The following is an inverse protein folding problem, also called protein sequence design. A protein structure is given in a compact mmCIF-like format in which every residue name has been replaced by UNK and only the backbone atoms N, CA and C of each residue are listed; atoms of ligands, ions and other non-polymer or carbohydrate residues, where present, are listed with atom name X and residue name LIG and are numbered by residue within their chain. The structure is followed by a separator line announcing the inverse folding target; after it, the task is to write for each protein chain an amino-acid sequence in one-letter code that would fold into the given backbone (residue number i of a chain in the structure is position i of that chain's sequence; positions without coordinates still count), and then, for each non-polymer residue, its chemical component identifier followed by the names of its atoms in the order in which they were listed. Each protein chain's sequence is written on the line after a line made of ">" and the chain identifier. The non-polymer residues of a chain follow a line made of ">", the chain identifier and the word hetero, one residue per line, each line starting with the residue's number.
data_IF_719179307368
#
_entry.id   IF_719179307368
#
_cell.length_a   1.000
_cell.length_b   1.000
_cell.length_c   1.000
_cell.angle_alpha   90.00
_cell.angle_beta   90.00
_cell.angle_gamma   90.00
#
_symmetry.space_group_name_H-M   'P 1'
#
loop_
_entity.id
_entity.type
_entity.pdbx_description
1 polymer ?
#
# COMPACT_ATOMS: atom_id res chain seq x y z
N UNK A 1 -7.91 14.93 0.47
CA UNK A 1 -6.48 14.35 -0.32
C UNK A 1 -6.75 14.89 -1.91
N UNK A 2 -5.69 14.91 -2.15
CA UNK A 2 -5.67 14.88 -3.85
C UNK A 2 -5.25 13.81 -4.25
N UNK A 3 -5.62 13.51 -5.59
CA UNK A 3 -4.73 12.22 -6.58
C UNK A 3 -5.07 12.84 -7.73
N UNK A 4 -3.43 12.47 -8.47
CA UNK A 4 -3.60 12.23 -10.19
C UNK A 4 -3.99 10.94 -10.64
N UNK A 5 -4.84 10.81 -11.75
CA UNK A 5 -4.84 9.53 -12.30
C UNK A 5 -4.57 10.02 -13.59
N UNK A 6 -3.47 8.86 -14.23
CA UNK A 6 -3.15 8.52 -15.75
C UNK A 6 -3.55 7.13 -15.45
N UNK A 7 -4.88 7.11 -15.91
CA UNK A 7 -5.04 5.29 -16.60
C UNK A 7 -4.65 5.05 -18.17
N UNK A 8 -3.67 5.95 -18.71
CA UNK A 8 -3.30 6.22 -19.85
C UNK A 8 -2.90 4.18 -20.78
N UNK A 9 -3.91 3.79 -20.17
CA UNK A 9 -4.06 2.23 -20.94
C UNK A 9 -5.46 1.53 -21.33
N UNK A 10 -5.67 1.74 -22.39
CA UNK A 10 -7.32 1.73 -22.54
C UNK A 10 -7.32 0.18 -23.02
N UNK A 11 -6.06 -0.64 -22.66
CA UNK A 11 -5.84 -2.02 -23.30
C UNK A 11 -5.27 -3.02 -22.24
N UNK A 12 -4.94 -2.30 -20.72
CA UNK A 12 -5.13 -2.60 -19.29
C UNK A 12 -6.09 -3.91 -18.66
N UNK A 13 -7.53 -3.09 -19.47
CA UNK A 13 -8.45 -3.93 -18.69
C UNK A 13 -8.79 -4.52 -17.44
N UNK A 14 -10.32 -5.15 -17.32
CA UNK A 14 -10.28 -5.66 -15.99
C UNK A 14 -9.64 -6.25 -14.95
N UNK A 15 -8.61 -6.77 -15.65
CA UNK A 15 -7.54 -7.30 -14.62
C UNK A 15 -6.31 -6.81 -13.99
N UNK A 16 -6.35 -5.64 -14.78
CA UNK A 16 -4.95 -4.57 -14.23
C UNK A 16 -5.23 -4.49 -12.67
N UNK A 17 -4.00 -4.88 -12.41
CA UNK A 17 -3.54 -5.23 -10.78
C UNK A 17 -3.50 -3.40 -10.19
N UNK A 18 -3.53 -2.90 -9.08
CA UNK A 18 -3.26 -1.51 -8.76
C UNK A 18 -2.10 -1.16 -7.57
N UNK A 19 -1.67 -0.68 -7.90
CA UNK A 19 -0.79 0.04 -6.62
C UNK A 19 -0.66 1.27 -6.32
N UNK A 20 -1.29 1.57 -5.12
CA UNK A 20 -1.26 2.97 -4.45
C UNK A 20 0.04 3.63 -3.70
N UNK A 21 0.67 4.44 -4.33
CA UNK A 21 1.82 5.12 -3.99
C UNK A 21 1.85 6.39 -2.65
N UNK A 22 1.82 6.19 -1.31
CA UNK A 22 1.87 6.75 -0.55
C UNK A 22 3.15 7.82 -0.51
N UNK A 23 3.01 9.04 0.23
CA UNK A 23 4.34 9.79 -0.31
C UNK A 23 5.27 9.31 1.07
N UNK A 24 6.59 10.11 1.29
CA UNK A 24 7.09 10.03 2.32
C UNK A 24 7.32 11.36 2.99
N UNK A 25 7.40 11.08 4.47
CA UNK A 25 7.29 12.29 5.52
C UNK A 25 8.13 13.30 4.71
N UNK A 26 7.06 14.44 4.77
CA UNK A 26 7.07 15.73 4.36
C UNK A 26 6.95 16.00 2.87
N UNK A 27 6.78 14.46 2.46
CA UNK A 27 6.56 14.68 0.68
C UNK A 27 5.42 15.01 0.37
N UNK A 28 5.10 14.73 -1.09
CA UNK A 28 4.51 14.53 -2.08
C UNK A 28 4.29 13.92 -3.04
N UNK A 29 2.83 13.58 -3.92
CA UNK A 29 3.09 12.71 -4.91
C UNK A 29 4.16 12.82 -5.93
N UNK A 30 4.98 13.91 -6.18
CA UNK A 30 5.74 13.80 -7.33
C UNK A 30 6.69 13.52 -7.20
N UNK A 31 7.01 12.70 -5.97
CA UNK A 31 8.54 11.90 -5.68
C UNK A 31 8.11 11.00 -5.99
N UNK A 32 7.03 10.26 -6.77
CA UNK A 32 6.87 8.91 -7.33
C UNK A 32 6.53 9.42 -9.58
N UNK A 33 6.64 10.78 -9.35
CA UNK A 33 5.99 11.07 -10.70
C UNK A 33 7.24 11.40 -11.99
N UNK A 34 6.54 11.66 -13.06
CA UNK A 34 7.84 12.16 -14.07
C UNK A 34 8.18 11.09 -15.33
N UNK A 35 8.79 11.49 -16.00
CA UNK A 35 8.81 10.87 -16.94
C UNK A 35 9.78 9.04 -16.83
N UNK A 36 10.54 9.24 -16.03
CA UNK A 36 11.31 8.49 -14.95
C UNK A 36 11.09 7.97 -13.79
N UNK A 37 10.03 8.38 -12.89
CA UNK A 37 9.58 8.38 -12.12
C UNK A 37 9.06 6.89 -12.01
N UNK A 38 8.95 6.37 -10.94
CA UNK A 38 8.93 5.31 -10.45
C UNK A 38 7.15 5.22 -10.68
N UNK A 39 6.19 5.68 -10.75
CA UNK A 39 5.15 6.10 -11.23
C UNK A 39 4.99 5.62 -13.11
N UNK A 40 5.90 5.52 -13.51
CA UNK A 40 5.57 5.49 -14.99
C UNK A 40 6.73 4.07 -14.96
N UNK A 41 7.73 3.64 -14.26
CA UNK A 41 7.72 2.51 -14.44
C UNK A 41 7.43 0.90 -13.90
N UNK A 42 6.32 1.59 -12.72
CA UNK A 42 5.13 0.46 -12.80
C UNK A 42 3.78 0.82 -14.14
N UNK A 43 3.19 2.00 -14.38
CA UNK A 43 2.41 1.58 -15.74
C UNK A 43 3.25 0.50 -16.40
N UNK A 44 4.45 1.50 -16.82
CA UNK A 44 5.17 0.44 -18.75
C UNK A 44 5.36 -1.39 -18.05
N UNK A 45 5.31 -1.28 -16.29
CA UNK A 45 4.93 -2.97 -16.44
C UNK A 45 3.44 -3.41 -16.36
N UNK A 46 2.32 -2.65 -16.45
CA UNK A 46 0.96 -3.32 -16.61
C UNK A 46 0.25 -3.03 -15.28
N UNK A 47 0.62 -2.03 -14.40
CA UNK A 47 0.24 -1.88 -13.25
C UNK A 47 -1.03 -0.37 -13.33
N UNK A 48 -2.00 -0.39 -13.13
CA UNK A 48 -2.95 1.07 -12.37
C UNK A 48 -2.13 1.34 -11.56
N UNK A 49 -1.51 2.52 -11.66
CA UNK A 49 -1.27 3.28 -10.35
C UNK A 49 -1.85 4.74 -10.01
N UNK A 50 -2.02 5.01 -8.53
CA UNK A 50 -2.05 5.70 -8.07
C UNK A 50 -1.40 6.71 -6.95
N UNK A 51 -0.93 7.50 -7.43
CA UNK A 51 -0.27 8.82 -6.61
C UNK A 51 -0.84 9.88 -5.69
N UNK A 52 -0.93 10.00 -4.72
CA UNK A 52 -1.59 10.58 -3.95
C UNK A 52 -1.19 11.76 -3.13
N UNK A 53 -1.82 12.85 -2.60
CA UNK A 53 -1.47 13.56 -1.47
C UNK A 53 -1.87 13.47 -0.34
N UNK A 54 -2.13 12.37 0.75
CA UNK A 54 -2.91 12.40 2.00
C UNK A 54 -3.26 13.98 2.75
N UNK A 55 -4.30 14.10 3.51
CA UNK A 55 -3.93 15.50 4.51
C UNK A 55 -2.19 15.89 4.81
N UNK A 56 -1.87 17.14 4.83
CA UNK A 56 -0.92 17.74 5.27
C UNK A 56 0.44 17.21 4.20
N UNK A 57 0.44 16.27 3.36
CA UNK A 57 0.95 16.26 2.28
C UNK A 57 0.71 17.00 1.05
N UNK A 58 1.85 17.45 0.02
CA UNK A 58 1.99 18.20 -1.28
C UNK A 58 0.49 19.37 -1.48
N UNK A 59 0.05 19.43 -2.21
CA UNK A 59 -1.09 20.27 -2.18
C UNK A 59 -2.30 19.32 -1.74
N UNK A 60 -2.34 18.20 -0.94
CA UNK A 60 -3.32 18.49 0.64
C UNK A 60 -3.26 19.37 1.65
N UNK A 61 -2.07 20.44 1.76
CA UNK A 61 -1.51 21.17 2.50
C UNK A 61 -2.37 22.24 2.52
N UNK A 62 -2.81 22.86 3.76
CA UNK A 62 -3.25 24.25 3.15
C UNK A 62 -2.82 25.49 2.83
N UNK A 63 -2.99 26.14 2.54
CA UNK A 63 -2.49 27.60 1.86
C UNK A 63 -1.63 28.13 2.67
N UNK A 64 -0.28 28.90 2.51
CA UNK A 64 0.12 29.53 3.22
C UNK A 64 -0.34 30.75 4.00
N UNK A 65 -1.24 31.18 3.19
CA UNK A 65 -2.18 32.25 3.74
C UNK A 65 -3.43 32.07 4.95
N UNK A 66 -3.61 30.87 5.19
CA UNK A 66 -4.77 30.34 5.90
C UNK A 66 -4.16 30.19 7.18
N UNK A 67 -4.17 31.54 8.19
CA UNK A 67 -2.93 31.79 9.42
C UNK A 67 -3.34 30.65 10.68
N UNK A 68 -2.22 30.76 11.67
CA UNK A 68 -2.76 29.35 12.72
C UNK A 68 -2.68 27.94 12.39
N UNK A 69 -2.54 27.56 10.88
CA UNK A 69 -2.92 26.26 10.57
C UNK A 69 -1.82 25.65 11.14
N UNK A 70 -1.37 24.48 11.94
CA UNK A 70 -0.37 23.50 12.08
C UNK A 70 -0.24 22.20 10.72
N UNK A 71 0.74 22.96 10.10
CA UNK A 71 0.79 22.15 8.92
C UNK A 71 2.37 20.88 9.37
N UNK A 72 2.40 20.52 10.36
CA UNK A 72 2.82 19.23 10.70
C UNK A 72 1.86 18.51 10.92
N UNK A 73 2.22 16.70 10.62
CA UNK A 73 1.07 15.78 11.37
C UNK A 73 1.72 15.73 12.45
N UNK A 74 0.17 15.36 13.33
CA UNK A 74 0.41 15.42 14.55
C UNK A 74 -0.67 13.85 14.59
N UNK A 75 -0.72 13.22 15.98
CA UNK A 75 -0.92 11.88 16.15
C UNK A 75 -2.30 11.54 15.33
N UNK A 76 -3.08 12.53 15.44
CA UNK A 76 -4.68 12.33 15.13
C UNK A 76 -4.92 12.60 13.48
N UNK A 77 -3.89 13.69 12.51
CA UNK A 77 -3.85 13.53 11.12
C UNK A 77 -3.34 12.21 10.85
N UNK A 78 -2.60 11.43 11.52
CA UNK A 78 -1.85 9.78 11.28
C UNK A 78 -3.08 8.34 11.02
N UNK A 79 -4.24 9.22 12.05
CA UNK A 79 -5.02 8.25 12.46
C UNK A 79 -6.50 8.50 11.23
N UNK A 80 -6.78 9.59 11.10
CA UNK A 80 -7.55 10.25 10.21
C UNK A 80 -6.98 9.57 8.75
N UNK A 81 -5.87 9.67 8.50
CA UNK A 81 -5.24 9.39 6.97
C UNK A 81 -5.61 7.86 6.79
N UNK A 82 -5.47 6.81 7.80
CA UNK A 82 -6.07 5.73 7.92
C UNK A 82 -7.29 5.58 8.12
N UNK A 83 -8.17 6.36 8.67
CA UNK A 83 -9.81 6.41 8.77
C UNK A 83 -10.41 6.55 7.38
N UNK A 84 -10.13 7.37 6.85
CA UNK A 84 -10.67 8.74 6.03
C UNK A 84 -10.10 8.70 4.78
N UNK A 85 -8.93 8.81 5.04
CA UNK A 85 -8.12 9.38 3.22
C UNK A 85 -7.97 7.98 2.58
N UNK A 86 -7.63 7.09 3.31
CA UNK A 86 -7.48 5.86 2.44
C UNK A 86 -8.85 5.46 2.05
N UNK A 87 -10.20 5.26 3.14
CA UNK A 87 -11.52 5.09 2.58
C UNK A 87 -11.84 5.56 1.16
N UNK A 88 -11.34 7.46 1.18
CA UNK A 88 -11.77 7.93 0.00
C UNK A 88 -10.90 7.46 -1.43
N UNK A 89 -9.48 6.91 -0.93
CA UNK A 89 -8.86 6.47 -2.12
C UNK A 89 -9.69 4.91 -2.61
N UNK A 90 -9.96 4.29 -2.03
CA UNK A 90 -10.22 3.15 -2.03
C UNK A 90 -11.91 2.73 -2.74
N UNK A 91 -12.60 4.17 -2.35
CA UNK A 91 -14.25 4.60 -2.99
C UNK A 91 -13.66 4.77 -4.34
N UNK A 92 -12.40 5.39 -4.90
CA UNK A 92 -12.42 6.26 -6.11
C UNK A 92 -11.71 4.56 -6.86
N UNK A 93 -10.95 4.21 -6.04
CA UNK A 93 -10.70 2.99 -6.87
C UNK A 93 -12.03 1.79 -6.96
N UNK A 94 -12.92 1.89 -6.44
CA UNK A 94 -13.91 0.99 -6.28
C UNK A 94 -14.71 1.69 -7.88
N UNK A 95 -14.91 2.98 -7.94
CA UNK A 95 -15.34 3.75 -9.64
C UNK A 95 -14.82 3.20 -10.05
N UNK A 96 -13.40 3.59 -10.74
CA UNK A 96 -12.29 3.16 -11.82
C UNK A 96 -12.87 1.18 -12.10
N UNK A 97 -13.09 0.39 -10.70
CA UNK A 97 -13.07 -1.04 -10.94
C UNK A 97 -14.58 -1.36 -11.67
N UNK A 98 -15.54 -0.80 -11.27
CA UNK A 98 -16.89 -0.73 -11.88
C UNK A 98 -16.99 0.02 -13.13
N UNK A 99 -16.13 0.52 -13.71
CA UNK A 99 -15.93 1.09 -14.97
C UNK A 99 -14.89 -0.25 -15.92
N UNK A 100 -14.38 -0.93 -14.84
CA UNK A 100 -13.31 -1.86 -15.65
C UNK A 100 -12.13 -1.30 -15.95
N UNK A 101 -11.73 -0.32 -15.60
CA UNK A 101 -10.13 0.07 -15.83
C UNK A 101 -9.41 -0.45 -14.78
N UNK A 102 -9.52 -1.00 -13.80
CA UNK A 102 -8.86 -2.10 -13.45
C UNK A 102 -9.58 -3.23 -12.35
N UNK A 103 -8.47 -4.00 -11.78
CA UNK A 103 -9.28 -4.66 -10.76
C UNK A 103 -8.74 -4.83 -9.17
N UNK A 104 -9.72 -4.04 -8.56
CA UNK A 104 -9.11 -3.42 -7.06
C UNK A 104 -8.89 -4.91 -5.90
N UNK A 105 -9.39 -5.91 -6.33
CA UNK A 105 -8.86 -7.23 -5.45
C UNK A 105 -7.50 -7.45 -5.99
N UNK A 106 -7.34 -6.73 -6.47
CA UNK A 106 -5.32 -6.89 -6.89
C UNK A 106 -4.30 -5.67 -6.56
N UNK A 107 -4.80 -5.67 -5.19
CA UNK A 107 -3.90 -3.92 -4.77
C UNK A 107 -2.84 -4.21 -3.70
N UNK A 108 -1.91 -3.45 -4.50
CA UNK A 108 -0.65 -2.92 -3.22
C UNK A 108 -0.61 -1.55 -2.78
N UNK A 109 0.07 -1.93 -1.87
CA UNK A 109 0.49 -0.14 -1.05
C UNK A 109 1.69 -0.24 -0.98
N UNK A 110 2.59 0.51 -1.29
CA UNK A 110 3.37 1.41 -1.37
C UNK A 110 3.69 2.36 -0.39
N UNK A 111 4.24 2.17 1.34
CA UNK A 111 4.15 3.12 2.12
C UNK A 111 5.19 3.38 3.10
N UNK A 112 6.14 4.52 2.61
CA UNK A 112 7.17 5.01 3.02
C UNK A 112 7.25 5.27 4.48
N UNK A 113 8.32 5.40 5.03
CA UNK A 113 8.56 5.77 6.38
C UNK A 113 7.10 5.86 7.79
N UNK A 114 6.58 7.30 7.78
CA UNK A 114 5.56 7.41 8.74
C UNK A 114 4.45 6.78 8.24
N UNK A 115 4.04 6.56 6.96
CA UNK A 115 3.13 6.20 6.64
C UNK A 115 2.92 4.57 6.58
N UNK A 116 3.74 3.56 6.66
CA UNK A 116 4.12 2.62 7.02
C UNK A 116 3.00 1.87 7.81
N UNK A 117 2.99 2.23 9.06
CA UNK A 117 1.77 1.64 9.91
C UNK A 117 0.53 2.26 10.08
N UNK A 118 0.24 3.25 9.15
CA UNK A 118 -1.03 3.52 8.56
C UNK A 118 -1.54 2.40 7.27
N UNK A 119 -0.27 2.22 6.67
CA UNK A 119 -0.97 0.87 5.29
C UNK A 119 -1.31 -0.17 6.32
N UNK A 120 -0.02 -0.91 6.81
CA UNK A 120 -0.77 -2.13 7.88
C UNK A 120 -1.91 -1.94 8.77
N UNK A 121 -2.26 -0.61 9.21
CA UNK A 121 -3.86 -0.66 10.03
C UNK A 121 -4.73 -0.56 8.80
N UNK A 122 -4.06 0.15 7.86
CA UNK A 122 -5.62 0.24 6.90
C UNK A 122 -6.31 -1.05 6.26
N UNK A 123 -4.59 -2.10 5.94
CA UNK A 123 -5.16 -3.41 5.17
C UNK A 123 -5.67 -4.32 6.33
N UNK A 124 -5.60 -4.24 7.71
CA UNK A 124 -6.36 -4.76 8.50
C UNK A 124 -7.44 -4.18 8.43
N UNK A 125 -8.28 -3.29 8.38
CA UNK A 125 -9.30 -2.81 8.20
C UNK A 125 -10.00 -3.04 6.89
N UNK A 126 -9.31 -2.96 5.94
CA UNK A 126 -9.97 -3.59 4.28
C UNK A 126 -9.93 -5.08 4.60
N UNK A 127 -9.48 -5.59 4.92
CA UNK A 127 -9.56 -7.37 5.24
C UNK A 127 -10.92 -7.39 6.51
N UNK A 128 -11.16 -6.77 7.07
CA UNK A 128 -11.85 -6.98 8.14
C UNK A 128 -13.68 -6.67 7.45
N UNK A 129 -13.88 -5.85 6.73
CA UNK A 129 -15.24 -5.19 5.66
C UNK A 129 -15.77 -6.54 5.63
N UNK A 130 -17.29 -6.94 6.34
CA UNK A 130 -17.61 -7.85 6.28
C UNK A 130 -18.35 -7.79 4.87
N UNK A 131 -18.20 -8.66 4.44
CA UNK A 131 -19.23 -8.97 2.54
C UNK A 131 -20.32 -8.21 2.78
N UNK A 132 -21.23 -8.49 1.70
CA UNK A 132 -22.52 -8.17 1.72
C UNK A 132 -23.43 -9.51 1.72
N UNK A 133 -24.34 -9.47 2.68
CA UNK A 133 -25.07 -10.54 2.70
C UNK A 133 -26.18 -11.22 1.91
N UNK A 134 -25.83 -11.14 0.53
CA UNK A 134 -26.38 -11.58 -0.89
C UNK A 134 -25.93 -12.61 -1.10
N UNK A 135 -25.37 -13.90 -0.82
CA UNK A 135 -25.27 -15.46 -1.11
C UNK A 135 -25.66 -15.82 -0.24
N UNK A 136 -25.55 -17.05 0.06
CA UNK A 136 -25.96 -18.38 0.79
C UNK A 136 -24.54 -18.72 1.73
N UNK A 137 -23.58 -18.65 1.68
CA UNK A 137 -22.06 -18.97 2.03
C UNK A 137 -21.42 -17.28 1.96
N UNK A 138 -20.54 -17.51 3.05
CA UNK A 138 -19.32 -16.61 3.39
C UNK A 138 -18.49 -16.28 1.60
N UNK A 139 -18.20 -17.23 1.09
CA UNK A 139 -17.57 -17.44 0.17
C UNK A 139 -18.24 -17.36 -1.37
N UNK A 140 -19.77 -17.20 -1.10
CA UNK A 140 -20.58 -16.40 -2.68
C UNK A 140 -20.94 -14.98 -2.07
N UNK A 141 -20.36 -14.85 -0.79
CA UNK A 141 -20.97 -13.53 -1.09
C UNK A 141 -20.35 -11.90 -1.65
N UNK A 142 -20.35 -11.10 -1.94
CA UNK A 142 -20.11 -10.31 -2.49
C UNK A 142 -18.47 -9.61 -1.57
N UNK A 143 -17.56 -9.46 -2.09
CA UNK A 143 -17.04 -8.45 -0.87
C UNK A 143 -16.58 -7.64 -0.86
N UNK A 144 -16.64 -6.64 0.13
CA UNK A 144 -16.52 -4.96 0.57
C UNK A 144 -15.49 -4.93 1.05
N UNK A 145 -14.33 -6.07 0.57
CA UNK A 145 -12.82 -5.69 1.05
C UNK A 145 -11.99 -6.84 1.08
N UNK A 146 -10.93 -7.15 1.25
CA UNK A 146 -10.14 -8.22 1.10
C UNK A 146 -9.43 -7.50 0.14
N UNK A 147 -9.15 -6.58 -0.53
CA UNK A 147 -8.74 -6.22 -1.77
C UNK A 147 -7.05 -5.83 -1.77
N UNK A 148 -6.34 -5.73 -0.40
CA UNK A 148 -5.08 -5.64 -0.46
C UNK A 148 -4.42 -6.86 0.09
N UNK A 149 -3.72 -7.11 -1.33
CA UNK A 149 -2.84 -8.30 -1.44
C UNK A 149 -0.80 -8.36 -1.10
N UNK A 150 -0.79 -7.38 -0.91
CA UNK A 150 0.60 -6.99 -0.68
C UNK A 150 1.11 -5.43 -0.50
N UNK A 151 2.16 -5.65 0.40
CA UNK A 151 2.52 -3.88 1.43
C UNK A 151 4.02 -4.07 0.91
N UNK A 152 4.54 -2.82 0.34
CA UNK A 152 5.97 -3.06 0.31
C UNK A 152 5.98 -1.57 1.04
N UNK A 153 7.24 -1.45 2.78
CA UNK A 153 7.40 -0.55 3.33
C UNK A 153 8.60 -0.53 3.39
N UNK A 154 8.87 0.87 2.97
CA UNK A 154 10.20 1.43 2.77
C UNK A 154 10.62 2.01 3.89
N UNK A 155 11.83 1.83 4.34
CA UNK A 155 11.80 2.80 5.24
C UNK A 155 11.40 2.96 6.64
N UNK A 156 10.66 1.59 6.94
CA UNK A 156 9.82 1.77 7.80
C UNK A 156 9.58 2.27 8.73
N UNK A 157 8.73 2.74 10.12
CA UNK A 157 8.37 3.05 11.26
C UNK A 157 7.76 1.94 11.86
N UNK A 158 7.88 1.56 12.71
CA UNK A 158 6.78 0.24 13.38
C UNK A 158 5.77 1.31 14.11
N UNK A 159 5.66 1.41 14.69
CA UNK A 159 4.53 2.48 15.70
C UNK A 159 4.64 3.70 15.25
N UNK A 160 3.27 4.70 14.90
CA UNK A 160 3.41 6.49 15.70
C UNK A 160 2.06 5.86 16.93
N UNK A 161 2.40 7.71 17.11
CA UNK A 161 1.47 8.03 18.17
C UNK A 161 -0.23 7.67 17.71
N UNK A 162 -1.08 6.96 18.38
CA UNK A 162 -1.61 7.13 17.90
C UNK A 162 -2.40 5.22 17.10
N UNK A 163 -1.03 5.23 16.35
CA UNK A 163 -1.23 3.96 15.54
C UNK A 163 -0.51 2.40 15.93
N UNK A 164 -0.83 1.71 16.20
CA UNK A 164 0.06 0.65 17.28
C UNK A 164 0.29 -0.43 15.47
N UNK A 165 1.44 -0.36 14.94
CA UNK A 165 1.59 -1.28 13.55
C UNK A 165 1.95 -2.44 14.13
N UNK A 166 2.36 -2.50 15.39
CA UNK A 166 2.61 -4.19 16.27
C UNK A 166 0.82 -4.78 16.32
N UNK A 167 -0.10 -4.32 16.35
CA UNK A 167 -1.01 -4.57 16.67
C UNK A 167 -1.67 -4.96 15.29
N UNK A 168 -1.36 -4.52 13.99
CA UNK A 168 -1.65 -4.56 13.04
C UNK A 168 -1.09 -5.65 12.24
N UNK A 169 0.03 -5.64 12.60
CA UNK A 169 1.35 -7.35 11.99
C UNK A 169 0.87 -8.38 12.76
N UNK A 170 0.52 -8.07 14.05
CA UNK A 170 -0.23 -9.69 14.77
C UNK A 170 -1.19 -10.23 14.28
N UNK A 171 -2.11 -9.23 13.73
CA UNK A 171 -3.42 -9.89 12.47
C UNK A 171 -2.82 -9.87 11.29
N UNK A 172 -1.75 -9.09 10.41
CA UNK A 172 -1.52 -9.62 9.04
C UNK A 172 -0.35 -10.90 9.02
N UNK A 173 -0.20 -11.39 10.20
CA UNK A 173 0.64 -12.56 10.03
C UNK A 173 -0.03 -13.66 10.32
N UNK A 174 -1.70 -13.90 10.30
CA UNK A 174 -2.57 -14.80 10.08
C UNK A 174 -2.85 -14.98 8.57
N UNK A 175 -2.21 -16.41 8.62
CA UNK A 175 -2.41 -16.81 6.65
C UNK A 175 -3.57 -16.34 6.55
N UNK A 176 -5.38 -16.16 6.72
CA UNK A 176 -6.25 -15.67 6.57
C UNK A 176 -6.33 -14.37 5.84
N UNK A 177 -5.28 -14.04 5.90
CA UNK A 177 -5.36 -12.32 5.80
C UNK A 177 -4.37 -12.23 3.96
N UNK A 178 -3.62 -13.20 3.90
CA UNK A 178 -3.41 -13.60 3.01
C UNK A 178 -2.53 -12.55 1.96
N UNK A 179 -2.06 -11.61 2.97
CA UNK A 179 -1.34 -10.38 2.51
C UNK A 179 0.39 -10.93 2.71
N UNK A 180 1.43 -10.36 0.82
CA UNK A 180 2.67 -10.60 1.55
C UNK A 180 3.18 -9.24 1.79
N UNK A 181 3.98 -8.82 2.45
CA UNK A 181 4.89 -7.79 3.33
C UNK A 181 6.32 -7.87 2.58
N UNK A 182 6.75 -6.81 2.41
CA UNK A 182 8.08 -6.45 1.97
C UNK A 182 8.64 -5.30 2.76
N UNK A 183 9.37 -5.52 3.52
CA UNK A 183 10.40 -4.01 4.37
C UNK A 183 11.95 -4.08 3.31
N UNK A 184 12.00 -2.96 3.00
CA UNK A 184 12.86 -2.27 1.97
C UNK A 184 13.95 -1.17 2.64
N UNK A 185 15.28 -0.99 3.15
CA UNK A 185 16.07 -0.38 3.93
C UNK A 185 17.30 -0.69 3.19
N UNK A 186 17.64 1.11 3.30
CA UNK A 186 18.91 0.91 2.95
C UNK A 186 19.96 0.36 4.55
N UNK A 187 21.17 0.21 4.25
CA UNK A 187 22.04 0.04 5.38
C UNK A 187 22.48 0.73 6.23
N UNK A 188 22.58 2.11 6.07
CA UNK A 188 23.10 3.56 6.83
C UNK A 188 21.89 3.85 7.41
N UNK A 189 20.81 3.32 6.95
CA UNK A 189 19.41 3.97 7.49
C UNK A 189 18.94 2.97 8.92
N UNK A 190 19.89 3.04 10.06
CA UNK A 190 19.63 1.87 11.59
C UNK A 190 18.47 2.66 11.47
N UNK A 191 17.71 3.14 12.15
CA UNK A 191 16.10 3.47 12.43
C UNK A 191 15.41 2.50 11.45
N UNK A 192 15.45 2.49 10.01
CA UNK A 192 14.56 1.99 8.94
C UNK A 192 15.11 0.30 9.14
N UNK A 193 16.17 0.08 9.20
CA UNK A 193 16.86 -1.12 9.62
C UNK A 193 16.12 -2.40 10.87
N UNK A 194 15.86 -1.31 12.10
CA UNK A 194 15.84 -1.64 13.16
C UNK A 194 14.10 -1.80 13.87
N UNK A 195 13.65 -1.44 12.52
CA UNK A 195 12.19 -1.25 12.25
C UNK A 195 12.19 -2.15 11.47
N UNK A 196 12.53 -2.59 10.22
CA UNK A 196 12.30 -3.61 9.66
C UNK A 196 12.61 -5.36 10.30
N UNK A 197 13.44 -5.48 10.86
CA UNK A 197 14.04 -6.48 11.91
C UNK A 197 12.51 -6.46 12.71
N UNK A 198 11.97 -5.94 13.58
CA UNK A 198 11.02 -6.00 14.26
C UNK A 198 9.63 -6.20 13.30
N UNK A 199 9.57 -5.57 12.29
CA UNK A 199 8.11 -6.17 11.54
C UNK A 199 8.10 -7.30 11.56
N UNK A 200 9.78 -7.93 10.67
CA UNK A 200 10.29 -9.02 10.22
C UNK A 200 9.64 -10.10 11.19
N UNK A 201 10.24 -9.85 12.78
CA UNK A 201 9.98 -10.84 13.56
C UNK A 201 8.64 -10.81 13.95
N UNK A 202 7.45 -9.75 14.22
CA UNK A 202 6.71 -10.00 14.58
C UNK A 202 5.54 -10.81 13.74
N UNK A 203 5.95 -10.71 12.02
CA UNK A 203 5.54 -11.41 11.48
C UNK A 203 5.78 -12.71 11.22
N UNK A 204 7.05 -13.23 11.53
CA UNK A 204 7.26 -14.93 11.64
C UNK A 204 7.24 -15.17 12.49
N UNK A 205 7.00 -14.85 13.91
CA UNK A 205 7.19 -15.14 15.11
C UNK A 205 8.23 -16.02 15.62
N UNK A 206 9.27 -15.26 14.99
CA UNK A 206 10.57 -16.17 14.62
C UNK A 206 10.91 -17.44 14.19
N UNK A 207 9.83 -18.07 13.56
CA UNK A 207 9.41 -19.54 13.03
C UNK A 207 10.51 -19.60 11.58
N UNK A 208 11.11 -20.37 11.00
CA UNK A 208 12.02 -20.52 9.99
C UNK A 208 10.45 -20.86 9.03
N UNK A 209 10.96 -20.25 7.85
CA UNK A 209 9.70 -20.64 6.74
C UNK A 209 9.87 -21.90 6.32
N UNK A 210 8.53 -22.95 6.70
CA UNK A 210 8.43 -24.43 6.26
C UNK A 210 8.70 -24.71 4.64
N UNK A 211 9.79 -25.64 4.51
CA UNK A 211 9.60 -25.79 3.05
C UNK A 211 8.75 -26.21 2.06
N UNK A 212 8.48 -25.44 0.90
CA UNK A 212 6.93 -25.72 -0.02
C UNK A 212 5.92 -25.03 0.34
N UNK A 213 6.57 -23.78 1.47
CA UNK A 213 5.24 -22.71 1.51
C UNK A 213 5.76 -21.04 0.68
N UNK A 214 4.54 -20.77 0.13
CA UNK A 214 5.07 -19.69 -0.54
C UNK A 214 5.63 -18.63 0.29
N UNK A 215 6.60 -17.87 -0.61
CA UNK A 215 6.94 -16.65 0.76
C UNK A 215 6.09 -15.60 0.87
N UNK A 216 5.54 -15.15 2.43
CA UNK A 216 4.66 -14.33 2.06
C UNK A 216 5.68 -12.98 2.69
N UNK A 217 6.32 -12.99 3.64
CA UNK A 217 6.98 -11.91 4.36
C UNK A 217 8.89 -11.98 3.76
N UNK A 218 9.35 -10.62 3.48
CA UNK A 218 10.55 -10.74 2.84
C UNK A 218 10.87 -9.39 3.70
N UNK A 219 12.53 -9.30 4.10
CA UNK A 219 13.01 -8.66 4.53
C UNK A 219 14.17 -7.99 3.47
N UNK A 220 14.44 -6.85 3.25
CA UNK A 220 15.78 -6.57 1.98
C UNK A 220 16.33 -5.39 3.01
N UNK A 221 17.44 -5.58 2.72
CA UNK A 221 18.55 -4.37 2.74
C UNK A 221 19.93 -4.31 1.99
N UNK A 222 19.54 -2.78 1.56
CA UNK A 222 20.34 -2.08 0.79
C UNK A 222 21.79 -1.85 0.96
N UNK A 223 22.94 -2.71 0.75
CA UNK A 223 24.24 -1.98 1.08
C UNK A 223 24.49 -0.72 0.87
N UNK A 224 25.51 0.16 1.93
CA UNK A 224 25.92 1.83 1.41
C UNK A 224 24.42 2.72 1.41
N UNK A 225 23.70 2.59 1.65
CA UNK A 225 22.40 3.16 0.88
C UNK A 225 22.26 4.26 2.47
N UNK A 226 22.26 5.56 2.48
CA UNK A 226 21.42 6.14 4.10
C UNK A 226 19.97 6.89 3.37
N UNK A 227 20.00 6.72 2.16
CA UNK A 227 18.48 7.26 2.15
C UNK A 227 17.24 6.64 1.98
N UNK A 228 16.07 7.27 2.17
CA UNK A 228 15.21 6.67 2.98
C UNK A 228 13.97 7.38 2.10
N UNK A 229 13.06 6.47 2.26
CA UNK A 229 11.40 6.32 1.44
C UNK A 229 11.67 6.33 -0.12
N UNK A 230 11.06 7.39 -0.41
CA UNK A 230 11.02 7.87 -1.97
C UNK A 230 12.55 7.93 -2.70
N UNK A 231 13.56 8.72 -1.71
CA UNK A 231 14.43 9.15 -1.75
C UNK A 231 15.73 7.63 -2.42
N UNK A 232 15.06 7.38 -1.60
CA UNK A 232 16.17 5.27 -1.73
C UNK A 232 15.76 4.99 -3.19
N UNK A 233 14.45 5.15 -3.43
CA UNK A 233 14.19 4.87 -4.96
C UNK A 233 14.87 5.09 -6.18
N UNK A 234 14.80 6.53 -6.09
CA UNK A 234 15.24 7.51 -7.00
C UNK A 234 17.03 7.07 -7.05
N UNK A 235 17.81 6.57 -6.11
CA UNK A 235 19.46 6.28 -5.96
C UNK A 235 19.63 4.72 -6.14
N UNK A 236 18.66 3.82 -6.31
CA UNK A 236 18.63 2.67 -6.21
C UNK A 236 17.74 1.65 -7.28
N UNK A 237 18.58 1.69 -7.91
CA UNK A 237 17.38 1.06 -9.86
C UNK A 237 17.30 -0.78 -9.22
N UNK A 238 18.13 -1.29 -8.13
CA UNK A 238 18.33 -2.55 -7.83
C UNK A 238 16.82 -2.40 -6.98
N UNK A 239 16.74 -1.96 -5.76
CA UNK A 239 15.24 -2.11 -5.05
C UNK A 239 13.99 -1.53 -6.05
N UNK A 240 14.24 -0.82 -6.99
CA UNK A 240 13.18 -0.72 -7.59
C UNK A 240 12.57 -1.74 -8.48
N UNK A 241 13.77 -2.90 -9.10
CA UNK A 241 13.44 -3.92 -9.71
C UNK A 241 12.97 -4.64 -9.02
N UNK A 242 13.34 -5.00 -7.59
CA UNK A 242 12.96 -6.21 -6.66
C UNK A 242 11.45 -6.12 -6.05
N UNK A 243 11.04 -4.12 -5.80
CA UNK A 243 9.54 -4.26 -5.64
C UNK A 243 8.79 -3.94 -7.05
N UNK A 244 9.29 -4.37 -8.38
CA UNK A 244 8.71 -4.87 -9.32
C UNK A 244 8.47 -6.45 -9.66
N UNK A 245 9.56 -7.32 -8.86
CA UNK A 245 9.56 -8.38 -9.01
C UNK A 245 8.64 -9.33 -8.04
N UNK A 246 8.24 -8.21 -6.54
CA UNK A 246 7.15 -8.54 -5.50
C UNK A 246 6.57 -8.78 -5.96
N UNK A 247 5.60 -7.30 -7.04
CA UNK A 247 4.72 -7.19 -6.66
C UNK A 247 3.84 -7.97 -8.13
N UNK A 248 5.05 -8.61 -9.23
CA UNK A 248 4.32 -9.31 -9.95
C UNK A 248 4.02 -10.59 -9.41
N UNK A 249 4.88 -11.42 -8.81
CA UNK A 249 4.49 -12.09 -7.68
C UNK A 249 3.22 -12.32 -6.83
N UNK A 250 2.88 -11.00 -6.30
CA UNK A 250 2.33 -11.30 -5.28
C UNK A 250 0.58 -10.27 -5.55
N UNK A 251 0.93 -10.17 -6.59
CA UNK A 251 -0.63 -9.21 -6.99
C UNK A 251 -0.91 -9.33 -8.91
N UNK A 252 0.40 -9.01 -9.71
CA UNK A 252 -0.18 -9.28 -10.83
C UNK A 252 -0.57 -10.61 -11.30
N UNK A 253 0.71 -11.50 -11.01
CA UNK A 253 0.00 -12.86 -10.76
C UNK A 253 -0.67 -13.90 -10.47
N UNK A 254 -1.91 -13.53 -9.56
CA UNK A 254 -2.53 -13.84 -8.40
C UNK A 254 -3.55 -13.88 -9.47
N UNK A 255 -4.58 -14.96 -9.61
CA UNK A 255 -5.56 -15.54 -10.27
C UNK A 255 -6.87 -14.98 -9.54
N UNK A 256 -6.91 -13.81 -9.64
CA UNK A 256 -8.01 -13.04 -8.89
C UNK A 256 -9.25 -13.03 -10.26
N UNK A 257 -9.91 -13.15 -10.18
CA UNK A 257 -11.08 -12.73 -11.51
C UNK A 257 -11.42 -11.48 -11.20
N UNK A 258 -11.61 -10.45 -11.72
CA UNK A 258 -12.69 -9.11 -12.02
C UNK A 258 -14.17 -9.38 -11.53
N UNK A 259 -14.57 -8.90 -10.68
CA UNK A 259 -16.03 -9.41 -10.44
C UNK A 259 -16.88 -7.84 -9.95
N UNK A 260 -17.96 -8.15 -9.91
CA UNK A 260 -18.35 -6.80 -9.95
C UNK A 260 -18.60 -6.85 -7.86
N UNK A 261 -18.78 -5.57 -7.46
CA UNK A 261 -18.53 -5.32 -6.17
C UNK A 261 -19.65 -4.60 -5.41
N UNK A 262 -21.06 -4.18 -6.35
CA UNK A 262 -22.15 -4.01 -6.23
C UNK A 262 -23.10 -5.14 -5.44
N UNK A 263 -23.70 -5.11 -4.74
CA UNK A 263 -24.51 -6.16 -4.05
C UNK A 263 -25.46 -6.55 -5.16
N UNK A 264 -25.76 -8.29 -5.03
CA UNK A 264 -26.26 -8.33 -5.73
C UNK A 264 -27.86 -7.97 -6.10
N UNK A 265 -27.95 -7.61 -5.00
CA UNK A 265 -29.49 -6.73 -5.13
C UNK A 265 -29.39 -5.91 -5.92
N UNK A 266 -28.63 -5.01 -6.36
CA UNK A 266 -28.55 -3.34 -6.55
C UNK A 266 -27.98 -3.57 -8.19
N UNK A 267 -27.44 -4.96 -9.11
CA UNK A 267 -26.98 -5.02 -9.90
C UNK A 267 -27.99 -5.46 -11.24
#
# INVERSE_FOLDING_TARGET
>A
TYYNTRFENPNGGQQLPVVVLLPGDRGNRLHWEGQNGFATTLRNKGYAVLTLDPRKHGESTPPENAGNLVKELRPVDYADILRYDLEAVKEFLYEEHQQKNLNMAKMAIIAPESLAPVAMGFTVRDWKKVPYKDGPSLATRTPRGQDVKALVLLSPEVNLPGISGKSALLQLRNPVYNVAICTMTGENDTKGVEASDLIFTYLTGNKEQKEGQTQMFYKQVYPKFGDRGPQLISRNDQLSSDIVKFLNRHVQQQTIPWQDRRSRFER
#
